data_IF_972338201720
#
_entry.id   IF_972338201720
#
_cell.length_a   1.000
_cell.length_b   1.000
_cell.length_c   1.000
_cell.angle_alpha   90.00
_cell.angle_beta   90.00
_cell.angle_gamma   90.00
#
_symmetry.space_group_name_H-M   'P 1'
#
loop_
_entity.id
_entity.type
_entity.pdbx_description
1 polymer ?
#
# COMPACT_ATOMS: atom_id res chain seq x y z
N UNK A 1 -3.97 -12.60 52.81
CA UNK A 1 -3.81 -11.35 53.01
C UNK A 1 -3.60 -9.66 52.21
N UNK A 2 -4.79 -9.62 51.91
CA UNK A 2 -4.81 -8.71 51.31
C UNK A 2 -4.33 -7.33 51.43
N UNK A 3 -3.28 -6.49 50.78
CA UNK A 3 -2.48 -5.22 50.64
C UNK A 3 -2.94 -4.44 49.36
N UNK A 4 -4.15 -4.56 49.35
CA UNK A 4 -4.31 -3.06 48.05
C UNK A 4 -3.58 -1.73 48.73
N UNK A 5 -2.98 -0.70 47.85
CA UNK A 5 -2.16 0.03 47.70
C UNK A 5 -1.93 1.01 46.31
N UNK A 6 -3.18 1.50 46.11
CA UNK A 6 -3.80 2.70 45.86
C UNK A 6 -2.61 3.70 45.22
N UNK A 7 -2.92 4.38 44.45
CA UNK A 7 -2.86 6.32 44.04
C UNK A 7 -1.57 6.22 43.07
N UNK A 8 -1.47 6.78 41.76
CA UNK A 8 -0.96 8.45 41.63
C UNK A 8 -2.07 7.92 40.01
N UNK A 9 -2.87 8.83 40.04
CA UNK A 9 -3.62 9.02 39.05
C UNK A 9 -2.67 10.42 37.97
N UNK A 10 -2.09 10.75 37.45
CA UNK A 10 -1.52 12.36 36.46
C UNK A 10 -1.96 12.28 35.19
N UNK A 11 -3.28 12.96 35.23
CA UNK A 11 -3.80 13.19 34.12
C UNK A 11 -2.83 14.80 33.31
N UNK A 12 -2.14 14.17 32.86
CA UNK A 12 -1.77 15.70 31.77
C UNK A 12 -2.29 15.31 30.78
N UNK A 13 -3.42 16.14 30.45
CA UNK A 13 -3.49 17.19 28.72
C UNK A 13 -2.56 17.93 28.46
N UNK A 14 -3.06 18.50 26.81
CA UNK A 14 -2.63 19.08 26.21
C UNK A 14 -1.37 18.53 25.11
N UNK A 15 -1.46 18.06 24.05
CA UNK A 15 -0.70 19.18 23.29
C UNK A 15 -1.15 19.19 21.95
N UNK A 16 -2.55 20.32 21.48
CA UNK A 16 -2.70 20.75 20.36
C UNK A 16 -2.58 19.90 18.92
N UNK A 17 -3.81 20.19 18.46
CA UNK A 17 -4.52 19.66 17.14
C UNK A 17 -3.50 21.34 16.24
N UNK A 18 -2.49 20.61 15.48
CA UNK A 18 -1.59 21.18 13.86
C UNK A 18 -2.49 20.70 12.91
N UNK A 19 -3.57 21.20 11.98
CA UNK A 19 -4.13 21.11 11.34
C UNK A 19 -2.91 22.10 10.37
N UNK A 20 -2.46 21.26 9.66
CA UNK A 20 -1.72 22.12 8.34
C UNK A 20 -2.11 21.98 7.23
N UNK A 21 -3.06 22.74 6.80
CA UNK A 21 -3.50 23.04 5.22
C UNK A 21 -2.70 23.50 3.98
N UNK A 22 -2.44 22.78 3.73
CA UNK A 22 -1.59 22.53 2.40
C UNK A 22 -2.37 22.97 1.59
N UNK A 23 -2.33 24.29 0.63
CA UNK A 23 -2.76 24.90 -0.31
C UNK A 23 -1.35 25.30 -0.99
N UNK A 24 -1.82 24.22 -2.40
CA UNK A 24 -1.07 24.79 -3.48
C UNK A 24 -1.02 23.81 -4.62
N UNK A 25 -2.09 24.54 -5.83
CA UNK A 25 -1.84 24.84 -7.15
C UNK A 25 -1.91 23.36 -7.97
N UNK A 26 -3.24 23.27 -8.33
CA UNK A 26 -3.85 22.85 -9.92
C UNK A 26 -3.41 23.96 -11.07
N UNK A 27 -2.30 23.28 -11.99
CA UNK A 27 -1.96 23.76 -12.75
C UNK A 27 -2.47 22.95 -13.77
N UNK A 28 -3.38 23.12 -14.42
CA UNK A 28 -4.47 22.49 -16.03
C UNK A 28 -3.54 23.26 -16.82
N UNK A 29 -2.49 22.76 -17.56
CA UNK A 29 -1.96 23.10 -18.51
C UNK A 29 -3.02 22.44 -20.01
N UNK A 30 -3.88 23.44 -20.78
CA UNK A 30 -4.84 23.02 -21.82
C UNK A 30 -3.94 23.31 -23.12
N UNK A 31 -3.53 22.38 -23.02
CA UNK A 31 -2.64 22.14 -24.49
C UNK A 31 -3.59 22.12 -25.63
N UNK A 32 -3.91 23.16 -26.23
CA UNK A 32 -4.51 23.60 -27.44
C UNK A 32 -3.92 22.94 -28.95
N UNK A 33 -3.69 21.91 -29.26
CA UNK A 33 -3.19 21.54 -30.77
C UNK A 33 -4.18 21.87 -31.56
N UNK A 34 -3.64 22.03 -32.65
CA UNK A 34 -4.18 22.96 -34.13
C UNK A 34 -5.06 22.06 -34.71
N UNK A 35 -6.27 22.53 -35.55
CA UNK A 35 -6.61 22.11 -36.48
C UNK A 35 -6.52 22.41 -37.61
N UNK A 36 -5.58 21.60 -38.38
CA UNK A 36 -5.12 21.48 -40.06
C UNK A 36 -6.49 20.50 -41.07
N UNK A 37 -6.69 22.27 -41.59
CA UNK A 37 -7.70 21.96 -42.31
C UNK A 37 -6.79 21.31 -43.75
N UNK A 38 -7.50 20.40 -44.75
CA UNK A 38 -6.84 20.08 -46.14
C UNK A 38 -8.38 19.56 -46.67
N UNK A 39 -8.36 19.10 -48.00
CA UNK A 39 -9.33 19.67 -48.72
C UNK A 39 -10.44 18.48 -48.56
N UNK A 40 -11.66 19.02 -49.14
CA UNK A 40 -13.13 18.74 -49.81
C UNK A 40 -13.03 18.30 -51.33
N UNK A 41 -13.34 16.86 -51.04
CA UNK A 41 -12.96 16.12 -52.56
C UNK A 41 -15.13 16.21 -53.10
N UNK A 42 -15.15 16.54 -53.95
CA UNK A 42 -16.06 16.50 -55.15
C UNK A 42 -16.76 15.02 -55.18
N UNK A 43 -17.96 15.24 -55.67
CA UNK A 43 -19.53 14.13 -55.42
C UNK A 43 -18.94 13.47 -56.77
N UNK A 44 -19.20 11.96 -55.60
CA UNK A 44 -19.53 10.89 -56.68
C UNK A 44 -20.83 10.30 -56.54
N UNK A 45 -21.43 10.24 -57.86
CA UNK A 45 -22.60 9.13 -57.90
C UNK A 45 -23.22 8.15 -57.66
N UNK A 46 -24.22 8.15 -56.83
CA UNK A 46 -24.84 7.33 -56.10
C UNK A 46 -25.01 5.47 -57.09
N UNK A 47 -24.47 4.42 -56.07
CA UNK A 47 -25.52 3.28 -56.92
C UNK A 47 -26.22 2.79 -55.27
N UNK A 48 -27.46 2.63 -55.72
CA UNK A 48 -28.15 2.08 -54.61
C UNK A 48 -27.79 0.56 -54.07
N UNK A 49 -27.51 0.27 -53.03
CA UNK A 49 -27.21 -0.76 -51.80
C UNK A 49 -28.51 -0.69 -50.96
N UNK A 50 -29.12 -1.78 -50.68
CA UNK A 50 -30.01 -2.23 -49.22
C UNK A 50 -30.01 -1.84 -48.52
N UNK A 51 -30.45 -0.79 -47.67
CA UNK A 51 -30.64 -0.52 -46.30
C UNK A 51 -31.14 -1.42 -45.30
N UNK A 52 -29.73 -2.00 -44.87
CA UNK A 52 -29.77 -2.47 -43.38
C UNK A 52 -30.59 -1.39 -42.54
N UNK A 53 -31.14 -1.88 -41.23
CA UNK A 53 -31.93 -1.14 -40.43
C UNK A 53 -30.72 -0.10 -39.75
N UNK A 54 -31.17 1.45 -39.31
CA UNK A 54 -30.12 2.18 -39.21
C UNK A 54 -28.84 1.43 -37.53
N UNK A 55 -28.19 1.66 -37.74
CA UNK A 55 -27.74 1.86 -36.63
C UNK A 55 -27.81 2.87 -35.15
N UNK A 56 -28.60 2.16 -34.16
CA UNK A 56 -29.14 2.36 -32.91
C UNK A 56 -27.93 2.37 -32.35
N UNK A 57 -27.48 3.75 -31.28
CA UNK A 57 -26.43 4.12 -30.82
C UNK A 57 -26.72 2.78 -29.61
N UNK A 58 -26.08 1.89 -29.78
CA UNK A 58 -26.20 1.21 -28.24
C UNK A 58 -25.81 1.89 -27.23
N UNK A 59 -26.95 2.03 -26.42
CA UNK A 59 -26.64 2.62 -24.98
C UNK A 59 -26.04 1.51 -24.36
N UNK A 60 -24.39 2.11 -23.83
CA UNK A 60 -23.25 1.20 -22.94
C UNK A 60 -24.38 1.05 -21.78
N UNK A 61 -25.04 -0.04 -21.24
CA UNK A 61 -25.30 -0.15 -20.23
C UNK A 61 -24.74 -0.60 -18.70
N UNK A 62 -24.34 0.76 -18.12
CA UNK A 62 -23.05 0.60 -17.28
C UNK A 62 -23.36 -0.62 -16.00
N UNK A 63 -22.00 -0.84 -15.74
CA UNK A 63 -21.57 -1.66 -14.77
C UNK A 63 -20.67 -0.72 -14.09
N UNK A 64 -21.19 -0.95 -12.76
CA UNK A 64 -20.29 -0.22 -11.64
C UNK A 64 -19.60 -0.79 -10.58
N UNK A 65 -18.52 -0.63 -10.76
CA UNK A 65 -17.35 -1.26 -9.06
C UNK A 65 -17.23 -0.37 -7.89
N UNK A 66 -16.90 -0.72 -6.76
CA UNK A 66 -16.66 0.13 -6.02
C UNK A 66 -15.05 -0.17 -5.38
N UNK A 67 -14.27 -0.58 -6.36
CA UNK A 67 -12.95 -0.71 -5.79
C UNK A 67 -12.26 -0.16 -7.21
N UNK A 68 -13.16 0.19 -8.43
CA UNK A 68 -12.36 0.87 -9.82
C UNK A 68 -11.41 -0.48 -10.21
N UNK A 69 -11.72 -1.34 -10.28
CA UNK A 69 -11.17 -2.70 -11.12
C UNK A 69 -11.03 -3.77 -10.63
N UNK A 70 -9.51 -4.34 -10.46
CA UNK A 70 -8.69 -5.45 -10.25
C UNK A 70 -8.05 -4.67 -8.67
N UNK A 71 -8.80 -4.44 -7.89
CA UNK A 71 -8.16 -3.95 -6.64
C UNK A 71 -7.54 -5.41 -5.56
N UNK A 72 -7.01 -6.05 -5.52
CA UNK A 72 -7.49 -7.09 -4.32
C UNK A 72 -6.95 -7.23 -3.04
N UNK A 73 -6.62 -5.86 -2.51
CA UNK A 73 -6.38 -5.48 -1.37
C UNK A 73 -7.25 -4.43 -0.57
N UNK A 74 -8.40 -3.90 -1.48
CA UNK A 74 -9.67 -3.37 -1.16
C UNK A 74 -11.01 -4.79 -1.55
N UNK A 75 -11.85 -4.56 -0.79
CA UNK A 75 -13.27 -5.23 -0.58
C UNK A 75 -13.86 -3.96 -1.65
N UNK A 76 -14.15 -5.15 -2.52
CA UNK A 76 -14.97 -4.73 -3.93
C UNK A 76 -16.61 -5.47 -3.92
N UNK A 77 -17.31 -4.47 -4.71
CA UNK A 77 -18.57 -4.98 -5.17
C UNK A 77 -18.98 -4.14 -6.24
N UNK A 78 -19.74 -5.28 -7.38
CA UNK A 78 -19.74 -4.69 -8.52
C UNK A 78 -21.39 -5.05 -8.97
N UNK A 79 -21.89 -4.53 -9.61
CA UNK A 79 -23.02 -3.99 -9.85
C UNK A 79 -23.60 -3.94 -10.93
N UNK A 80 -23.99 -5.30 -11.99
CA UNK A 80 -24.04 -5.12 -13.38
C UNK A 80 -25.04 -4.37 -14.13
N UNK A 81 -25.28 -4.42 -15.68
CA UNK A 81 -26.86 -3.81 -16.36
C UNK A 81 -27.90 -3.93 -15.91
N UNK A 82 -28.24 -5.26 -15.35
CA UNK A 82 -29.40 -5.47 -14.85
C UNK A 82 -29.64 -5.86 -13.40
N UNK A 83 -28.80 -4.80 -13.17
CA UNK A 83 -28.75 -5.03 -11.49
C UNK A 83 -28.54 -5.90 -10.09
N UNK A 84 -27.51 -6.70 -10.86
CA UNK A 84 -27.11 -8.28 -10.29
C UNK A 84 -25.61 -8.02 -9.45
N UNK A 85 -26.06 -8.37 -8.66
CA UNK A 85 -24.64 -7.49 -7.37
C UNK A 85 -23.59 -9.54 -7.46
N UNK A 86 -21.86 -8.48 -7.49
CA UNK A 86 -20.91 -9.46 -7.34
C UNK A 86 -20.21 -8.96 -6.27
N UNK A 87 -19.94 -10.16 -5.15
CA UNK A 87 -19.14 -9.13 -4.44
C UNK A 87 -17.58 -10.32 -4.52
N UNK A 88 -16.62 -9.52 -4.11
CA UNK A 88 -15.16 -10.08 -3.97
C UNK A 88 -15.36 -11.22 -3.02
N UNK A 89 -15.12 -12.47 -3.08
CA UNK A 89 -15.03 -13.15 -1.99
C UNK A 89 -14.38 -14.19 -1.87
N UNK A 90 -13.20 -14.96 -1.23
CA UNK A 90 -12.58 -15.59 -0.35
C UNK A 90 -12.70 -16.85 -0.86
N UNK A 91 -12.23 -17.60 -2.37
CA UNK A 91 -12.93 -19.30 -2.52
C UNK A 91 -12.02 -20.28 -1.79
N UNK A 92 -10.66 -20.03 -1.08
CA UNK A 92 -9.91 -20.44 -0.12
C UNK A 92 -9.08 -19.77 0.54
N UNK A 93 -8.02 -20.54 1.52
CA UNK A 93 -7.58 -19.31 2.48
C UNK A 93 -6.38 -18.29 1.75
N UNK A 94 -6.20 -18.77 0.31
CA UNK A 94 -5.24 -18.62 -0.39
C UNK A 94 -5.20 -17.61 -2.04
N UNK A 95 -6.48 -17.86 -2.00
CA UNK A 95 -6.78 -17.54 -3.68
C UNK A 95 -8.03 -16.65 -3.41
N UNK A 96 -8.64 -15.30 -3.67
CA UNK A 96 -9.53 -14.53 -3.77
C UNK A 96 -10.65 -14.60 -5.41
N UNK A 97 -11.41 -14.69 -5.43
CA UNK A 97 -12.75 -14.35 -6.51
C UNK A 97 -12.93 -12.55 -6.62
N UNK A 98 -11.99 -12.20 -7.62
CA UNK A 98 -11.98 -10.69 -7.79
C UNK A 98 -12.93 -10.30 -8.80
N UNK A 99 -13.90 -9.69 -8.81
CA UNK A 99 -15.20 -8.93 -9.53
C UNK A 99 -14.86 -8.00 -9.96
N UNK A 100 -14.92 -7.45 -11.43
CA UNK A 100 -14.71 -6.27 -12.43
C UNK A 100 -15.15 -5.91 -13.32
N UNK A 101 -15.25 -4.83 -13.23
CA UNK A 101 -16.18 -4.33 -14.67
C UNK A 101 -15.13 -4.44 -15.79
N UNK A 102 -15.70 -5.00 -16.48
CA UNK A 102 -14.97 -5.15 -18.17
C UNK A 102 -14.83 -3.63 -18.99
N UNK A 103 -14.15 -3.78 -20.12
CA UNK A 103 -14.13 -2.49 -20.77
C UNK A 103 -15.18 -2.72 -21.76
N UNK A 104 -16.25 -3.44 -21.40
CA UNK A 104 -17.48 -3.63 -22.43
C UNK A 104 -18.61 -3.47 -21.02
N UNK A 105 -18.25 -2.99 -20.37
CA UNK A 105 -19.42 -2.69 -19.36
C UNK A 105 -19.95 -4.13 -19.02
N UNK A 106 -19.45 -5.50 -18.83
CA UNK A 106 -20.15 -6.46 -18.26
C UNK A 106 -18.78 -6.50 -17.03
N UNK A 107 -20.38 -7.06 -15.98
CA UNK A 107 -19.81 -8.33 -14.91
C UNK A 107 -18.51 -9.08 -14.90
N UNK A 108 -17.13 -9.05 -14.88
CA UNK A 108 -16.72 -10.00 -14.96
C UNK A 108 -15.45 -10.67 -13.39
N UNK A 109 -14.89 -11.71 -13.74
CA UNK A 109 -14.17 -11.96 -12.62
C UNK A 109 -12.93 -12.74 -12.76
N UNK A 110 -12.08 -12.68 -11.49
CA UNK A 110 -10.49 -13.15 -11.75
C UNK A 110 -10.10 -13.67 -10.72
N UNK A 111 -9.85 -15.01 -10.81
CA UNK A 111 -8.83 -15.76 -9.63
C UNK A 111 -7.79 -15.37 -9.14
N UNK A 112 -7.11 -14.72 -7.74
CA UNK A 112 -5.85 -13.90 -7.42
C UNK A 112 -5.56 -14.99 -6.47
N UNK A 113 -4.26 -15.40 -6.52
CA UNK A 113 -3.51 -15.72 -5.66
C UNK A 113 -2.98 -14.92 -4.47
N UNK A 114 -3.09 -14.63 -2.82
CA UNK A 114 -3.03 -13.76 -2.02
C UNK A 114 -1.73 -14.08 -1.58
N UNK A 115 -0.77 -12.99 -1.62
CA UNK A 115 0.26 -12.72 -0.84
C UNK A 115 0.77 -14.17 0.58
N UNK A 116 -0.12 -13.70 1.28
CA UNK A 116 -0.58 -14.67 2.58
C UNK A 116 -1.63 -14.92 2.93
N UNK A 117 -3.15 -14.52 2.98
CA UNK A 117 -4.04 -14.75 3.14
C UNK A 117 -5.42 -13.99 2.14
N UNK A 118 -6.18 -14.82 1.75
CA UNK A 118 -7.56 -14.12 1.99
C UNK A 118 -8.17 -14.09 2.99
N UNK A 119 -8.97 -13.07 2.81
CA UNK A 119 -10.27 -13.06 4.38
C UNK A 119 -11.09 -11.71 4.34
N UNK A 120 -12.32 -12.18 4.48
CA UNK A 120 -13.24 -10.92 4.10
C UNK A 120 -13.54 -10.67 2.77
N UNK A 121 -13.43 -11.46 1.85
CA UNK A 121 -13.06 -10.56 0.31
C UNK A 121 -12.17 -9.87 0.37
N UNK A 122 -11.23 -9.98 0.31
CA UNK A 122 -9.56 -9.35 0.32
C UNK A 122 -8.46 -10.46 0.57
N UNK A 123 -7.34 -9.43 -0.10
CA UNK A 123 -6.23 -10.37 -0.01
C UNK A 123 -5.03 -9.63 1.02
N UNK A 124 -5.05 -10.05 2.16
CA UNK A 124 -3.79 -9.56 3.14
C UNK A 124 -2.11 -10.20 2.50
N UNK A 125 -1.57 -9.33 2.43
CA UNK A 125 -0.03 -9.20 2.18
C UNK A 125 0.08 -8.78 4.34
N UNK A 126 1.25 -10.51 4.70
CA UNK A 126 1.21 -9.31 6.05
C UNK A 126 2.50 -8.28 5.54
N UNK A 127 1.74 -6.70 6.24
CA UNK A 127 2.83 -5.92 5.78
C UNK A 127 3.88 -6.17 5.87
N UNK A 128 4.33 -6.14 4.69
CA UNK A 128 5.95 -6.11 4.83
C UNK A 128 6.49 -4.45 5.67
N UNK A 129 6.56 -4.54 6.75
CA UNK A 129 6.66 -3.29 7.10
C UNK A 129 8.65 -3.17 6.64
N UNK A 130 8.42 -2.50 5.21
CA UNK A 130 9.95 -2.19 4.86
C UNK A 130 10.56 -1.06 5.38
N UNK A 131 9.84 -0.70 7.07
CA UNK A 131 10.39 0.42 7.65
C UNK A 131 10.96 -0.51 8.68
N UNK A 132 12.32 -1.12 8.82
CA UNK A 132 13.24 -0.83 9.37
C UNK A 132 14.19 -0.08 9.19
N UNK A 133 14.44 1.10 10.18
CA UNK A 133 15.37 2.08 10.23
C UNK A 133 16.35 1.69 10.96
N UNK A 134 17.32 1.62 10.85
CA UNK A 134 18.86 1.33 11.10
C UNK A 134 19.52 3.15 10.58
N UNK A 135 19.88 3.68 12.04
CA UNK A 135 20.81 5.16 11.38
C UNK A 135 22.09 4.96 10.81
N UNK A 136 22.83 3.90 11.39
CA UNK A 136 24.18 3.85 11.01
C UNK A 136 24.50 2.51 9.71
N UNK A 137 23.27 1.92 9.40
CA UNK A 137 23.25 1.24 8.43
C UNK A 137 24.83 -0.19 8.32
N UNK A 138 24.63 -1.22 9.45
CA UNK A 138 24.77 -2.28 8.82
C UNK A 138 25.77 -3.16 10.70
N UNK A 139 25.98 -3.79 10.45
CA UNK A 139 26.35 -4.87 11.69
C UNK A 139 27.92 -4.23 11.95
N UNK A 140 28.43 -3.36 11.54
CA UNK A 140 29.87 -2.71 11.65
C UNK A 140 29.98 -1.30 12.45
N UNK A 141 29.15 -0.98 12.73
CA UNK A 141 29.03 0.50 13.77
C UNK A 141 29.06 0.24 14.97
N UNK A 142 29.53 -0.55 15.68
CA UNK A 142 30.04 -0.91 17.19
C UNK A 142 30.52 0.20 17.39
N UNK A 143 31.01 1.22 16.77
CA UNK A 143 31.74 2.26 17.78
C UNK A 143 30.41 3.50 18.03
N UNK A 144 29.51 3.50 17.30
CA UNK A 144 28.09 4.51 17.68
C UNK A 144 26.90 4.10 17.99
N UNK A 145 26.64 4.30 19.27
CA UNK A 145 25.21 3.56 19.51
C UNK A 145 24.21 4.58 19.31
N UNK A 146 23.32 3.70 18.42
CA UNK A 146 22.03 4.08 17.70
C UNK A 146 21.12 3.07 17.71
N UNK A 147 19.71 3.49 17.50
CA UNK A 147 18.33 3.00 17.44
C UNK A 147 17.92 2.48 16.58
N UNK A 148 17.46 1.09 16.72
CA UNK A 148 16.91 0.05 15.40
C UNK A 148 15.46 0.64 15.84
N UNK A 149 14.49 0.76 14.70
CA UNK A 149 13.10 0.92 14.95
C UNK A 149 12.44 0.12 13.96
N UNK A 150 11.71 -1.04 13.86
CA UNK A 150 11.27 -1.71 13.04
C UNK A 150 9.16 -1.61 13.71
N UNK A 151 8.46 -2.99 13.12
CA UNK A 151 7.27 -3.05 13.22
C UNK A 151 6.86 -3.49 15.02
N UNK A 152 7.99 -4.50 15.70
CA UNK A 152 7.93 -4.94 16.77
C UNK A 152 8.47 -3.70 17.80
N UNK A 153 9.08 -2.71 17.29
CA UNK A 153 9.63 -1.63 18.58
C UNK A 153 10.67 -0.80 18.48
N UNK A 154 11.09 -0.48 19.31
CA UNK A 154 12.61 0.20 19.13
C UNK A 154 13.60 -0.78 20.12
N UNK A 155 14.95 -0.60 19.67
CA UNK A 155 16.02 -1.68 19.83
C UNK A 155 17.69 -0.82 19.65
N UNK A 156 17.92 -0.73 20.93
CA UNK A 156 18.99 0.34 21.32
C UNK A 156 20.33 -0.65 21.40
N UNK A 157 21.41 -0.12 21.05
CA UNK A 157 22.76 -1.01 21.11
C UNK A 157 22.87 -1.08 22.61
N UNK A 158 23.64 -1.98 23.12
CA UNK A 158 24.19 -2.15 24.43
C UNK A 158 25.47 -2.91 24.95
N UNK A 159 25.70 -2.72 25.64
CA UNK A 159 27.06 -3.63 26.42
C UNK A 159 26.50 -4.92 26.93
N UNK A 160 26.81 -6.00 25.53
CA UNK A 160 26.15 -7.30 25.90
C UNK A 160 27.64 -7.95 27.64
N UNK A 161 28.94 -7.41 27.32
CA UNK A 161 29.96 -7.76 28.18
C UNK A 161 30.59 -6.58 28.30
N UNK A 162 31.59 -6.67 29.13
CA UNK A 162 32.87 -5.36 29.25
C UNK A 162 33.68 -5.53 27.64
N UNK A 163 33.52 -6.79 26.80
CA UNK A 163 34.57 -6.86 25.63
C UNK A 163 33.49 -6.92 24.38
N UNK A 164 32.53 -6.51 24.63
CA UNK A 164 31.03 -7.01 23.36
C UNK A 164 30.20 -6.04 23.33
N UNK A 165 30.16 -5.28 22.63
CA UNK A 165 28.69 -4.95 22.13
C UNK A 165 27.79 -5.96 21.41
N UNK A 166 26.25 -5.44 21.57
CA UNK A 166 24.90 -5.88 21.40
C UNK A 166 24.33 -5.58 20.28
N UNK A 167 24.70 -5.10 18.88
CA UNK A 167 24.80 -4.04 17.80
C UNK A 167 22.87 -4.89 17.09
N UNK A 168 22.18 -3.89 17.12
CA UNK A 168 21.46 -4.24 16.50
C UNK A 168 21.28 -3.26 15.07
N UNK A 169 20.64 -4.39 14.08
CA UNK A 169 20.77 -3.86 12.91
C UNK A 169 19.51 -4.49 11.90
N UNK A 170 19.06 -3.63 10.52
CA UNK A 170 18.03 -4.06 10.11
C UNK A 170 18.30 -5.23 8.83
N UNK A 171 17.18 -6.20 8.71
CA UNK A 171 18.00 -7.15 7.56
C UNK A 171 17.38 -7.14 6.31
N UNK A 172 17.51 -7.69 5.78
CA UNK A 172 16.98 -7.39 4.38
C UNK A 172 15.40 -7.87 3.87
N UNK A 173 14.83 -8.08 4.97
CA UNK A 173 13.86 -8.47 5.55
C UNK A 173 12.48 -7.02 6.21
N UNK A 174 13.37 -6.26 6.52
CA UNK A 174 12.50 -5.15 7.04
C UNK A 174 12.31 -5.21 8.70
N UNK A 175 13.75 -6.18 9.30
CA UNK A 175 13.29 -6.47 10.64
C UNK A 175 14.34 -6.63 11.27
N UNK A 176 14.39 -5.78 12.87
CA UNK A 176 15.71 -5.91 13.59
C UNK A 176 16.35 -7.32 13.51
N UNK A 177 17.66 -7.29 13.42
CA UNK A 177 18.58 -8.50 14.04
C UNK A 177 19.64 -7.82 15.21
N UNK A 178 20.02 -8.57 15.47
CA UNK A 178 21.74 -8.32 16.81
C UNK A 178 22.41 -9.29 16.34
N UNK A 179 23.80 -8.56 16.55
CA UNK A 179 24.84 -9.47 16.24
C UNK A 179 26.12 -9.07 17.80
N UNK A 180 26.28 -10.02 18.47
CA UNK A 180 27.62 -9.82 19.33
C UNK A 180 28.72 -9.64 18.87
N UNK A 181 29.91 -7.79 18.81
CA UNK A 181 31.22 -7.73 18.07
C UNK A 181 31.88 -7.46 19.34
N UNK A 182 32.67 -7.97 19.10
CA UNK A 182 34.22 -7.83 20.10
C UNK A 182 34.74 -6.50 19.89
N UNK A 183 34.93 -6.09 21.28
CA UNK A 183 35.96 -4.47 21.42
C UNK A 183 37.20 -4.79 21.70
N UNK A 184 37.62 -4.46 21.27
CA UNK A 184 39.46 -4.00 21.46
C UNK A 184 39.51 -3.48 22.88
N UNK A 185 39.27 -2.09 23.16
CA UNK A 185 39.14 -1.43 24.38
C UNK A 185 37.96 -1.32 25.45
N UNK A 186 37.09 -2.45 24.99
CA UNK A 186 36.07 -2.65 26.02
C UNK A 186 34.94 -2.11 25.12
N UNK A 187 33.58 -2.49 26.16
CA UNK A 187 32.40 -1.71 25.43
C UNK A 187 31.38 -0.61 26.81
N UNK A 188 31.70 1.03 26.34
CA UNK A 188 30.74 1.97 27.31
C UNK A 188 29.33 2.22 26.48
N UNK A 189 28.56 2.88 26.97
CA UNK A 189 27.44 3.41 26.77
C UNK A 189 26.37 3.00 25.42
N UNK A 190 26.86 1.41 25.23
CA UNK A 190 26.75 0.74 24.22
C UNK A 190 27.28 0.88 22.91
N UNK A 191 28.44 1.31 22.83
CA UNK A 191 29.31 1.11 21.84
C UNK A 191 30.64 0.72 22.02
N UNK A 192 31.51 0.18 21.49
CA UNK A 192 33.15 -0.24 21.85
C UNK A 192 33.80 1.50 21.86
N UNK A 193 34.67 1.36 22.58
CA UNK A 193 35.87 2.11 22.90
C UNK A 193 37.42 2.58 21.86
N UNK A 194 37.17 3.65 21.41
CA UNK A 194 38.29 3.47 20.58
C UNK A 194 39.85 3.22 20.85
#
# INVERSE_FOLDING_TARGET
MNKILMITIIALTLFIAGCGEAEFNDSTEKTTTNIEETPEPEPVETQVTETAPANEPVEVKDCTDTDDGKVYDTWGRVTDEDGKIFSDTCININTLKEFYCDSFGNAEYKEIECPDMCKNGKCYSEEKIDTCTDPDLGPNAKYTKTTVIDSNGEYEDYCASFDRVAEYYCNQYGIHQSDEIDCDNGCEDGACVE
#
